data_IF_302328465908
#
_entry.id   IF_302328465908
#
_cell.length_a   1.000
_cell.length_b   1.000
_cell.length_c   1.000
_cell.angle_alpha   90.00
_cell.angle_beta   90.00
_cell.angle_gamma   90.00
#
_symmetry.space_group_name_H-M   'P 1'
#
loop_
_entity.id
_entity.type
_entity.pdbx_description
1 polymer ?
#
# COMPACT_ATOMS: atom_id res chain seq x y z
N UNK A 1 -3.59 11.10 8.37
CA UNK A 1 -3.10 10.27 6.93
C UNK A 1 -2.90 11.85 5.92
N UNK A 2 -3.34 12.76 6.15
CA UNK A 2 -3.14 14.28 5.56
C UNK A 2 -2.14 14.80 5.22
N UNK A 3 -1.41 14.99 6.18
CA UNK A 3 0.04 15.37 6.20
C UNK A 3 0.93 14.53 5.42
N UNK A 4 1.01 13.07 5.65
CA UNK A 4 1.36 12.30 5.05
C UNK A 4 1.32 12.28 2.98
N UNK A 5 -0.02 11.92 3.22
CA UNK A 5 -0.17 12.64 1.58
C UNK A 5 0.22 13.66 0.65
N UNK A 6 0.14 14.84 1.80
CA UNK A 6 0.26 15.70 1.66
C UNK A 6 1.73 16.53 0.94
N UNK A 7 2.58 15.85 2.11
CA UNK A 7 4.26 15.47 2.41
C UNK A 7 4.98 14.85 1.29
N UNK A 8 4.28 13.93 0.98
CA UNK A 8 4.92 12.94 0.40
C UNK A 8 4.46 12.55 -1.37
N UNK A 9 3.52 13.24 -1.60
CA UNK A 9 3.14 13.52 -3.12
C UNK A 9 2.34 14.06 -3.51
N UNK A 10 1.78 15.02 -2.62
CA UNK A 10 1.49 16.59 -2.93
C UNK A 10 2.00 17.61 -3.27
N UNK A 11 2.82 17.75 -2.29
CA UNK A 11 4.20 18.84 -2.12
C UNK A 11 5.03 18.41 -3.13
N UNK A 12 5.66 17.22 -3.68
CA UNK A 12 6.60 17.36 -4.28
C UNK A 12 5.72 17.65 -6.32
N UNK A 13 4.79 16.99 -6.18
CA UNK A 13 3.79 17.28 -7.53
C UNK A 13 3.31 18.98 -7.46
N UNK A 14 2.88 19.50 -6.66
CA UNK A 14 3.04 21.29 -6.69
C UNK A 14 4.39 21.79 -7.03
N UNK A 15 5.32 21.21 -6.63
CA UNK A 15 6.77 22.00 -6.83
C UNK A 15 7.11 21.60 -8.30
N UNK A 16 6.92 20.18 -8.32
CA UNK A 16 7.11 20.02 -9.66
C UNK A 16 6.58 20.98 -11.08
N UNK A 17 5.18 21.14 -10.79
CA UNK A 17 4.47 22.08 -11.67
C UNK A 17 5.26 23.60 -11.91
N UNK A 18 5.21 24.04 -10.66
CA UNK A 18 5.46 25.48 -10.00
C UNK A 18 6.94 25.34 -11.01
N UNK A 19 8.11 24.79 -10.68
CA UNK A 19 9.24 24.80 -10.77
C UNK A 19 9.29 25.14 -13.04
N UNK A 20 8.80 24.02 -13.55
CA UNK A 20 8.73 24.41 -14.44
C UNK A 20 7.82 25.19 -15.02
N UNK A 21 7.27 26.03 -15.07
CA UNK A 21 6.12 27.53 -14.47
C UNK A 21 7.12 28.32 -14.70
N UNK A 22 8.04 28.20 -13.31
CA UNK A 22 8.97 28.95 -13.39
C UNK A 22 10.49 28.88 -14.36
N UNK A 23 10.35 27.91 -15.18
CA UNK A 23 12.01 27.92 -16.19
C UNK A 23 10.72 28.05 -17.58
N UNK A 24 9.75 28.50 -17.72
CA UNK A 24 8.96 28.83 -18.61
C UNK A 24 8.76 30.46 -18.97
N UNK A 25 8.92 30.44 -17.49
CA UNK A 25 8.83 32.15 -17.29
C UNK A 25 10.09 32.91 -17.36
N UNK A 26 11.46 32.29 -17.48
CA UNK A 26 12.53 32.49 -17.60
C UNK A 26 13.65 32.80 -16.53
N UNK A 27 12.65 32.08 -15.53
CA UNK A 27 13.79 31.75 -14.45
C UNK A 27 14.85 30.57 -15.20
N UNK A 28 16.05 31.07 -14.05
CA UNK A 28 17.64 30.02 -14.66
C UNK A 28 18.05 29.50 -13.04
N UNK A 29 18.72 28.57 -13.49
CA UNK A 29 19.40 28.06 -12.24
C UNK A 29 20.48 27.21 -12.72
N UNK A 30 21.25 26.31 -11.88
CA UNK A 30 22.61 25.83 -11.62
C UNK A 30 22.68 25.10 -13.11
N UNK A 31 23.04 24.78 -14.16
CA UNK A 31 23.33 23.74 -15.34
C UNK A 31 23.83 22.80 -14.54
N UNK A 32 24.69 22.46 -13.76
CA UNK A 32 25.62 21.61 -13.29
C UNK A 32 24.98 20.86 -11.58
N UNK A 33 23.88 21.48 -11.52
CA UNK A 33 23.08 20.73 -10.25
C UNK A 33 23.19 19.73 -9.85
N UNK A 34 23.26 18.81 -10.72
CA UNK A 34 23.65 17.03 -10.62
C UNK A 34 24.98 16.83 -10.80
N UNK A 35 25.74 17.70 -11.02
CA UNK A 35 27.23 17.48 -11.34
C UNK A 35 28.47 18.38 -10.91
N UNK A 36 29.67 17.85 -10.07
CA UNK A 36 30.08 19.10 -9.94
C UNK A 36 30.53 18.98 -8.04
N UNK A 37 30.99 20.02 -7.94
CA UNK A 37 31.51 20.49 -6.78
C UNK A 37 29.87 20.52 -5.74
N UNK A 38 29.44 20.39 -4.31
CA UNK A 38 28.44 20.77 -3.27
C UNK A 38 27.37 20.63 -4.48
N UNK A 39 27.20 19.44 -5.22
CA UNK A 39 25.79 18.91 -6.16
C UNK A 39 24.67 18.49 -5.36
N UNK A 40 23.46 18.46 -5.77
CA UNK A 40 22.07 18.00 -5.15
C UNK A 40 22.29 16.42 -4.62
N UNK A 41 23.33 15.71 -5.03
CA UNK A 41 23.32 14.14 -4.98
C UNK A 41 23.96 14.57 -4.05
N UNK A 42 25.40 14.43 -3.65
CA UNK A 42 26.21 14.60 -2.33
C UNK A 42 25.67 15.72 -1.30
N UNK A 43 24.78 16.40 -1.61
CA UNK A 43 24.10 16.63 -0.42
C UNK A 43 22.87 15.90 0.21
N UNK A 44 22.36 14.62 -0.33
CA UNK A 44 21.61 13.60 0.27
C UNK A 44 21.78 12.31 0.40
N UNK A 45 23.68 11.95 0.05
CA UNK A 45 23.95 10.61 0.09
C UNK A 45 25.86 10.65 0.02
N UNK A 46 25.90 9.64 1.08
CA UNK A 46 27.69 9.94 1.24
C UNK A 46 28.46 9.10 0.21
N UNK A 47 27.24 7.97 -0.57
CA UNK A 47 28.02 6.90 -0.89
C UNK A 47 27.33 7.47 -2.39
N UNK A 48 27.16 8.14 -2.97
CA UNK A 48 26.59 8.77 -4.26
C UNK A 48 26.69 7.49 -5.48
N UNK A 49 25.94 7.38 -6.36
CA UNK A 49 26.07 6.63 -7.63
C UNK A 49 25.83 7.13 -8.68
N UNK A 50 25.93 8.47 -9.24
CA UNK A 50 25.30 9.21 -10.18
C UNK A 50 25.06 8.37 -11.44
N UNK A 51 25.46 7.64 -12.14
CA UNK A 51 25.64 6.78 -13.34
C UNK A 51 24.23 6.06 -13.09
N UNK A 52 23.55 5.61 -11.65
CA UNK A 52 22.27 5.45 -11.73
C UNK A 52 21.08 5.92 -12.21
N UNK A 53 21.15 7.14 -12.28
CA UNK A 53 20.19 7.78 -12.91
C UNK A 53 19.49 8.31 -14.32
N UNK A 54 21.17 7.90 -14.97
CA UNK A 54 20.86 7.70 -16.48
C UNK A 54 20.88 6.11 -17.17
N UNK A 55 20.66 4.92 -16.27
CA UNK A 55 21.03 3.68 -16.50
C UNK A 55 19.68 3.49 -16.73
N UNK A 56 20.12 2.72 -17.96
CA UNK A 56 19.05 1.77 -18.69
C UNK A 56 18.09 3.20 -19.18
N UNK A 57 17.58 4.43 -19.04
CA UNK A 57 16.97 5.51 -19.76
C UNK A 57 16.61 4.86 -20.92
N UNK A 58 15.49 4.89 -21.42
CA UNK A 58 14.92 4.60 -22.35
C UNK A 58 14.33 2.46 -22.45
N UNK A 59 15.25 2.19 -21.97
CA UNK A 59 14.99 0.54 -21.86
C UNK A 59 14.39 0.21 -20.77
N UNK A 60 14.48 0.40 -19.39
CA UNK A 60 13.92 0.38 -18.29
C UNK A 60 13.23 1.43 -17.33
N UNK A 61 11.94 1.35 -17.35
CA UNK A 61 10.76 2.07 -16.41
C UNK A 61 10.97 1.47 -15.23
N UNK A 62 10.98 2.13 -14.20
CA UNK A 62 10.64 1.81 -12.44
C UNK A 62 9.31 1.76 -11.98
N UNK A 63 8.58 2.87 -12.87
CA UNK A 63 7.00 2.81 -12.70
C UNK A 63 6.61 1.27 -13.03
N UNK A 64 7.04 0.40 -13.21
CA UNK A 64 6.60 -1.21 -13.97
C UNK A 64 6.85 -2.16 -12.70
N UNK A 65 7.83 -1.18 -11.73
CA UNK A 65 8.33 -2.49 -10.60
C UNK A 65 7.58 -1.93 -9.35
N UNK A 66 6.65 -1.23 -9.46
CA UNK A 66 5.92 -0.38 -8.18
C UNK A 66 4.96 -1.70 -8.13
N UNK A 67 4.25 -1.74 -6.53
CA UNK A 67 3.66 -2.43 -6.20
C UNK A 67 1.86 -1.90 -6.09
N UNK A 68 0.97 -2.49 -6.56
CA UNK A 68 -0.48 -2.41 -6.30
C UNK A 68 -0.59 -3.00 -4.58
N UNK A 69 -1.23 -2.04 -3.77
CA UNK A 69 -1.48 -2.79 -2.39
C UNK A 69 -3.03 -3.30 -2.60
N UNK A 70 -3.04 -4.67 -2.34
CA UNK A 70 -4.50 -5.22 -2.32
C UNK A 70 -5.43 -4.40 -0.84
N UNK A 71 -4.56 -4.21 -0.02
CA UNK A 71 -5.40 -3.67 1.50
C UNK A 71 -5.03 -2.01 1.80
N UNK A 72 -5.79 -1.44 2.15
CA UNK A 72 -5.46 0.35 2.02
C UNK A 72 -4.80 0.30 3.76
N UNK A 73 -3.80 -0.91 3.93
CA UNK A 73 -2.94 -0.12 5.12
C UNK A 73 -1.45 -0.20 4.81
N UNK A 74 -0.66 -0.33 6.02
CA UNK A 74 0.91 -0.54 5.91
C UNK A 74 1.41 -1.65 5.07
N UNK A 75 2.84 -1.15 4.43
CA UNK A 75 2.77 -2.47 3.63
C UNK A 75 3.13 -3.61 4.42
N UNK A 76 3.55 -3.58 5.62
CA UNK A 76 4.07 -5.02 6.28
C UNK A 76 2.73 -5.69 6.84
N UNK A 77 1.95 -5.15 6.70
CA UNK A 77 0.67 -5.83 6.98
C UNK A 77 -0.21 -6.49 5.76
N UNK A 78 0.13 -6.24 4.98
CA UNK A 78 -0.36 -6.90 3.28
C UNK A 78 -0.39 -8.27 3.39
N UNK A 79 0.87 -8.79 3.77
CA UNK A 79 0.95 -10.12 3.56
C UNK A 79 0.34 -10.84 5.02
N UNK A 80 0.32 -10.10 6.05
CA UNK A 80 -0.70 -10.39 6.95
C UNK A 80 -1.79 -11.12 6.62
N UNK A 81 -2.66 -9.85 6.49
CA UNK A 81 -3.81 -9.90 6.04
C UNK A 81 -3.88 -11.00 5.09
N UNK A 82 -3.45 -11.04 3.95
CA UNK A 82 -3.77 -12.18 3.06
C UNK A 82 -3.47 -14.02 3.22
N UNK A 83 -2.61 -13.87 4.56
CA UNK A 83 -2.65 -15.08 4.97
C UNK A 83 -3.31 -15.42 5.44
N UNK A 84 -4.25 -14.29 6.37
CA UNK A 84 -5.41 -14.54 7.05
C UNK A 84 -6.66 -15.06 6.72
N UNK A 85 -6.62 -13.85 5.50
CA UNK A 85 -8.12 -14.34 4.42
C UNK A 85 -7.68 -15.69 3.84
N UNK A 86 -6.81 -16.11 3.61
CA UNK A 86 -6.58 -17.28 2.64
C UNK A 86 -6.68 -18.72 3.38
N UNK A 87 -6.39 -18.34 4.87
CA UNK A 87 -6.63 -19.44 5.50
C UNK A 87 -7.87 -19.94 6.33
N UNK A 88 -8.71 -18.56 6.13
CA UNK A 88 -10.32 -18.96 6.95
C UNK A 88 -11.06 -19.06 5.77
N UNK A 89 -10.57 -18.82 4.25
CA UNK A 89 -11.51 -19.00 3.07
C UNK A 89 -11.28 -20.79 2.67
N UNK A 90 -9.91 -21.32 3.23
CA UNK A 90 -9.50 -22.50 2.80
C UNK A 90 -10.46 -23.53 3.89
N UNK A 91 -10.04 -23.06 5.12
CA UNK A 91 -10.83 -24.12 6.27
C UNK A 91 -11.98 -23.90 7.07
N UNK A 92 -12.90 -22.29 6.13
CA UNK A 92 -14.59 -21.83 6.31
C UNK A 92 -14.29 -21.57 7.56
N UNK A 93 -13.21 -20.88 8.71
CA UNK A 93 -13.22 -20.36 9.76
C UNK A 93 -14.34 -19.07 9.99
N UNK A 94 -14.85 -18.93 10.94
CA UNK A 94 -14.99 -17.84 11.51
C UNK A 94 -14.39 -17.58 12.69
N UNK A 95 -14.79 -15.89 13.08
CA UNK A 95 -14.09 -15.42 13.96
C UNK A 95 -14.03 -15.80 15.15
N UNK A 96 -15.27 -16.50 15.39
CA UNK A 96 -15.39 -17.17 17.32
C UNK A 96 -14.77 -18.46 16.79
N UNK A 97 -14.33 -19.00 16.05
CA UNK A 97 -13.62 -20.14 16.16
C UNK A 97 -11.71 -20.12 16.08
N UNK A 98 -11.94 -18.82 16.18
CA UNK A 98 -10.58 -18.45 16.30
C UNK A 98 -10.13 -18.02 17.73
N UNK A 99 -9.21 -18.68 17.95
CA UNK A 99 -8.69 -18.54 19.73
C UNK A 99 -7.80 -17.37 19.96
N UNK A 100 -6.43 -17.64 18.48
CA UNK A 100 -5.23 -16.97 18.15
C UNK A 100 -4.89 -16.67 17.10
N UNK A 101 -4.42 -15.48 16.94
CA UNK A 101 -3.66 -15.27 15.28
C UNK A 101 -2.51 -14.96 15.48
N UNK A 102 -1.27 -15.93 15.20
CA UNK A 102 0.04 -15.32 15.32
C UNK A 102 0.88 -14.98 14.08
N UNK A 103 1.53 -14.17 13.97
CA UNK A 103 2.49 -13.26 13.17
C UNK A 103 3.50 -12.96 13.64
N UNK A 104 4.42 -13.93 12.13
CA UNK A 104 5.38 -13.64 12.61
C UNK A 104 6.08 -13.15 10.87
N UNK A 105 6.75 -12.01 10.92
CA UNK A 105 7.93 -10.98 10.25
C UNK A 105 8.99 -10.38 10.62
N UNK A 106 9.89 -10.48 9.48
CA UNK A 106 10.87 -9.99 9.87
C UNK A 106 10.74 -9.00 10.63
N UNK A 107 12.06 -8.83 12.36
CA UNK A 107 12.36 -8.32 12.77
C UNK A 107 11.97 -6.66 12.85
N UNK A 108 12.54 -5.55 11.73
CA UNK A 108 12.22 -4.39 11.34
C UNK A 108 10.59 -4.22 11.07
N UNK A 109 9.99 -5.09 10.33
CA UNK A 109 8.88 -4.83 10.56
C UNK A 109 8.26 -4.59 11.51
N UNK A 110 8.39 -5.82 12.43
CA UNK A 110 7.55 -6.19 13.38
C UNK A 110 7.51 -4.40 14.30
N UNK A 111 8.22 -3.76 14.35
CA UNK A 111 8.59 -2.56 15.11
C UNK A 111 7.96 -1.46 14.71
N UNK A 112 7.41 -1.26 13.03
CA UNK A 112 6.88 -0.60 12.06
C UNK A 112 5.39 -0.57 12.48
N UNK A 113 4.60 -1.57 13.10
CA UNK A 113 3.42 -2.48 12.87
C UNK A 113 2.87 -2.72 14.05
N UNK A 114 3.52 -3.08 15.37
CA UNK A 114 3.08 -3.51 16.62
C UNK A 114 2.65 -2.48 17.24
N UNK A 115 1.12 -2.87 17.78
CA UNK A 115 0.62 -2.12 18.55
C UNK A 115 0.07 -0.74 18.11
N UNK A 116 0.13 -0.08 16.66
CA UNK A 116 0.54 1.05 16.36
C UNK A 116 -0.80 2.21 17.27
N UNK A 117 -0.20 3.20 17.30
CA UNK A 117 -1.59 4.50 17.29
C UNK A 117 -2.22 4.82 16.19
N UNK A 118 -2.11 4.35 15.15
CA UNK A 118 -2.44 4.82 13.56
C UNK A 118 -3.04 3.45 13.63
N UNK A 119 -4.08 3.83 13.04
CA UNK A 119 -5.29 2.19 12.84
C UNK A 119 -4.39 1.48 11.48
N UNK A 120 -3.99 2.20 10.23
CA UNK A 120 -3.89 1.54 9.27
C UNK A 120 -1.89 0.83 9.03
N UNK A 121 -1.54 1.40 10.54
CA UNK A 121 -0.13 0.64 10.56
C UNK A 121 -0.18 -0.31 11.95
N UNK A 122 -1.82 -0.73 12.20
CA UNK A 122 -1.34 -1.81 13.37
C UNK A 122 -2.14 -2.87 13.09
N UNK A 123 -1.06 -3.62 13.05
CA UNK A 123 -0.85 -4.91 12.61
C UNK A 123 -2.05 -5.71 13.50
N UNK A 124 -2.56 -5.67 15.10
CA UNK A 124 -3.70 -6.44 15.91
C UNK A 124 -4.93 -5.26 15.52
N UNK A 125 -4.71 -4.42 15.34
CA UNK A 125 -6.51 -3.88 15.12
C UNK A 125 -6.60 -4.14 13.82
N UNK A 126 -5.88 -4.23 12.70
CA UNK A 126 -6.43 -4.74 11.16
C UNK A 126 -7.30 -6.45 11.41
N UNK A 127 -6.49 -7.10 11.84
CA UNK A 127 -6.69 -8.49 12.16
C UNK A 127 -7.64 -8.66 12.83
N UNK A 128 -8.13 -7.78 14.05
CA UNK A 128 -9.24 -7.72 14.67
C UNK A 128 -10.44 -7.42 13.88
N UNK A 129 -10.50 -6.35 12.99
CA UNK A 129 -11.04 -5.85 12.07
C UNK A 129 -11.52 -6.84 11.17
N UNK A 130 -10.44 -7.98 10.65
CA UNK A 130 -10.65 -8.66 9.79
C UNK A 130 -11.46 -9.90 10.27
N UNK A 131 -11.35 -10.09 11.48
CA UNK A 131 -12.28 -11.38 12.26
C UNK A 131 -13.57 -10.76 12.70
N UNK A 132 -13.48 -9.64 13.09
CA UNK A 132 -14.59 -8.89 13.53
C UNK A 132 -15.82 -8.63 12.17
N UNK A 133 -15.50 -7.74 11.24
CA UNK A 133 -16.20 -7.20 10.22
C UNK A 133 -15.90 -8.11 8.72
N UNK A 134 -15.12 -9.54 9.02
CA UNK A 134 -15.34 -10.21 7.89
C UNK A 134 -14.42 -9.85 6.50
N UNK A 135 -13.88 -8.41 6.79
CA UNK A 135 -13.78 -7.77 5.95
C UNK A 135 -12.59 -6.15 6.16
N UNK A 136 -11.71 -5.99 5.41
CA UNK A 136 -10.93 -4.31 5.40
C UNK A 136 -11.10 -3.73 4.04
N UNK A 137 -11.53 -2.84 4.49
CA UNK A 137 -11.78 -1.46 3.44
C UNK A 137 -11.58 -0.24 3.68
N UNK A 138 -11.25 0.92 2.89
CA UNK A 138 -10.57 2.14 3.23
C UNK A 138 -11.29 2.68 4.78
N UNK A 139 -12.54 2.27 4.95
CA UNK A 139 -13.10 2.85 5.77
C UNK A 139 -12.59 2.55 7.14
N UNK A 140 -12.86 1.54 7.39
CA UNK A 140 -13.14 0.31 8.78
C UNK A 140 -10.77 0.30 8.64
N UNK A 141 -10.14 1.06 7.85
CA UNK A 141 -8.44 0.26 8.16
C UNK A 141 -7.90 1.75 8.83
N UNK A 142 -8.80 3.16 8.54
CA UNK A 142 -8.58 3.57 9.10
C UNK A 142 -9.04 4.88 10.26
N UNK A 143 -9.98 3.97 11.03
CA UNK A 143 -11.23 4.33 11.26
C UNK A 143 -10.66 4.19 13.16
N UNK A 144 -10.42 5.20 13.93
CA UNK A 144 -9.68 5.67 14.88
C UNK A 144 -10.91 5.27 16.18
N UNK A 145 -11.93 5.38 15.77
CA UNK A 145 -12.98 5.39 16.85
C UNK A 145 -13.57 3.14 17.10
N UNK A 146 -13.44 2.76 15.79
CA UNK A 146 -13.72 1.75 15.57
C UNK A 146 -12.48 1.08 16.02
N UNK A 147 -11.54 1.43 16.29
CA UNK A 147 -10.05 0.79 16.61
C UNK A 147 -9.99 0.75 18.13
N UNK A 148 -10.86 1.85 18.70
CA UNK A 148 -10.62 2.13 19.97
C UNK A 148 -12.75 1.51 20.69
N UNK A 149 -13.12 0.85 20.12
CA UNK A 149 -14.57 -0.14 20.49
C UNK A 149 -13.96 -1.46 21.30
N UNK A 150 -15.02 -1.45 22.11
CA UNK A 150 -14.70 -2.45 23.05
C UNK A 150 -14.63 -4.21 22.94
N UNK A 151 -15.32 -4.59 21.69
CA UNK A 151 -15.10 -5.75 21.04
C UNK A 151 -13.54 -5.78 20.28
N UNK A 152 -13.46 -5.13 19.49
CA UNK A 152 -11.90 -4.68 19.18
C UNK A 152 -11.05 -4.22 19.95
N UNK A 153 -11.04 -4.00 21.00
CA UNK A 153 -10.15 -4.15 21.95
C UNK A 153 -9.75 -5.35 22.62
N UNK A 154 -10.84 -6.39 22.88
CA UNK A 154 -10.78 -7.80 23.24
C UNK A 154 -10.30 -8.70 22.29
N UNK A 155 -10.57 -8.70 20.93
CA UNK A 155 -10.28 -9.07 19.48
C UNK A 155 -8.68 -9.12 19.23
N UNK A 156 -8.21 -7.60 19.74
CA UNK A 156 -6.77 -7.32 19.43
C UNK A 156 -5.94 -8.08 20.53
N UNK A 157 -6.32 -8.82 21.90
CA UNK A 157 -5.81 -9.60 22.08
C UNK A 157 -5.32 -10.70 21.77
N UNK A 158 -6.26 -11.21 20.77
CA UNK A 158 -6.21 -12.97 20.47
C UNK A 158 -4.64 -12.21 19.00
N UNK A 159 -4.47 -11.64 18.92
CA UNK A 159 -3.45 -10.89 17.85
C UNK A 159 -1.81 -10.93 18.74
N UNK A 160 -0.93 -11.94 17.97
CA UNK A 160 0.57 -11.59 18.62
C UNK A 160 1.33 -11.55 17.48
N UNK A 161 1.72 -10.69 17.71
CA UNK A 161 3.09 -10.04 16.45
C UNK A 161 4.56 -10.42 16.80
N UNK A 162 5.23 -11.44 16.39
CA UNK A 162 6.14 -11.55 16.60
C UNK A 162 7.80 -11.52 15.55
N UNK A 163 8.74 -11.35 16.02
CA UNK A 163 9.72 -11.12 14.62
C UNK A 163 10.29 -12.96 14.59
N UNK A 164 10.44 -12.92 13.44
CA UNK A 164 11.16 -14.20 12.77
C UNK A 164 12.63 -14.23 12.35
N UNK A 165 13.33 -14.71 13.25
CA UNK A 165 14.90 -14.83 12.28
C UNK A 165 15.28 -14.81 11.05
N UNK A 166 14.51 -16.21 10.86
CA UNK A 166 14.88 -16.68 8.96
C UNK A 166 14.40 -16.20 8.06
N UNK A 167 13.07 -15.53 8.55
CA UNK A 167 12.65 -14.02 7.68
C UNK A 167 13.78 -12.71 7.63
N UNK A 168 14.12 -12.28 8.91
CA UNK A 168 15.14 -11.31 9.14
C UNK A 168 16.03 -11.62 8.40
N UNK A 169 16.77 -12.56 8.61
CA UNK A 169 17.99 -12.99 7.61
C UNK A 169 17.79 -12.53 6.04
N UNK A 170 16.21 -12.70 4.95
CA UNK A 170 15.92 -12.33 3.74
C UNK A 170 15.77 -11.07 3.71
N UNK A 171 15.24 -10.60 4.51
CA UNK A 171 14.66 -9.03 4.25
C UNK A 171 16.10 -7.98 3.89
N UNK A 172 16.08 -7.10 3.31
CA UNK A 172 14.96 -6.35 3.17
C UNK A 172 14.25 -7.15 1.07
N UNK A 173 14.80 -8.27 0.67
CA UNK A 173 15.03 -8.89 -1.06
C UNK A 173 13.85 -9.54 -0.58
N UNK A 174 13.45 -9.87 0.27
CA UNK A 174 11.98 -10.74 0.26
C UNK A 174 11.08 -10.49 1.41
N UNK A 175 10.05 -10.08 1.32
CA UNK A 175 9.54 -9.32 2.36
C UNK A 175 8.51 -10.71 2.32
N UNK A 176 8.39 -11.39 3.62
CA UNK A 176 7.42 -12.60 3.68
C UNK A 176 7.11 -12.50 5.21
N UNK A 177 5.56 -13.34 5.34
CA UNK A 177 5.19 -13.25 6.50
C UNK A 177 4.76 -14.63 7.03
N UNK A 178 4.69 -15.49 7.72
CA UNK A 178 3.95 -16.46 8.36
C UNK A 178 2.95 -16.20 9.36
N UNK A 179 1.78 -16.74 8.85
CA UNK A 179 0.67 -16.64 9.35
C UNK A 179 0.04 -17.89 10.02
N UNK A 180 -0.06 -17.65 11.90
CA UNK A 180 -0.53 -18.89 12.03
C UNK A 180 -2.09 -18.55 12.75
N UNK A 181 -3.32 -19.59 12.61
CA UNK A 181 -4.42 -19.71 13.00
C UNK A 181 -4.70 -20.42 14.12
N UNK A 182 -4.59 -20.38 15.28
CA UNK A 182 -5.38 -21.69 16.29
C UNK A 182 -6.57 -21.62 16.37
N UNK A 183 -7.12 -22.27 16.38
CA UNK A 183 -9.04 -22.60 16.43
C UNK A 183 -8.71 -23.07 18.01
N UNK A 184 -9.80 -22.67 18.30
CA UNK A 184 -10.80 -22.73 19.70
C UNK A 184 -10.83 -24.68 20.15
N UNK A 185 -10.94 -25.27 18.98
CA UNK A 185 -10.70 -26.59 19.20
C UNK A 185 -9.35 -27.67 19.33
N UNK A 186 -8.24 -26.48 18.88
CA UNK A 186 -6.73 -27.04 19.55
C UNK A 186 -6.37 -26.93 18.02
N UNK A 187 -6.99 -27.03 16.55
CA UNK A 187 -6.47 -27.43 15.60
C UNK A 187 -5.74 -26.11 15.08
N UNK A 188 -4.38 -26.12 14.10
CA UNK A 188 -3.33 -24.92 14.04
C UNK A 188 -3.55 -25.25 12.35
N UNK A 189 -3.62 -23.81 11.51
CA UNK A 189 -3.45 -24.13 10.55
C UNK A 189 -2.20 -22.82 9.90
N UNK A 190 -1.45 -23.06 8.84
CA UNK A 190 -0.23 -22.31 9.07
C UNK A 190 0.14 -21.70 7.47
N UNK A 191 0.27 -20.51 7.03
CA UNK A 191 0.59 -20.14 5.59
C UNK A 191 1.81 -19.53 5.66
N UNK A 192 2.56 -19.57 5.20
CA UNK A 192 4.21 -18.71 4.47
C UNK A 192 3.51 -17.74 3.19
N UNK A 193 3.55 -16.07 3.58
CA UNK A 193 3.04 -15.53 2.45
C UNK A 193 4.69 -14.74 2.14
N UNK A 194 5.11 -15.11 1.22
CA UNK A 194 6.32 -15.05 0.32
C UNK A 194 5.92 -14.25 -0.81
N UNK A 195 4.90 -14.80 -1.71
CA UNK A 195 4.56 -14.42 -3.17
C UNK A 195 3.36 -13.30 -3.14
N UNK A 196 3.06 -11.90 -1.85
CA UNK A 196 2.07 -11.14 -2.11
C UNK A 196 1.60 -10.79 -3.61
N UNK A 197 0.46 -10.71 -4.03
CA UNK A 197 -0.52 -10.39 -4.35
C UNK A 197 -0.68 -8.55 -5.04
N UNK A 198 -0.67 -8.60 -6.09
CA UNK A 198 0.27 -6.94 -6.38
C UNK A 198 1.42 -6.69 -6.01
N UNK A 199 2.16 -7.35 -5.80
CA UNK A 199 3.75 -7.21 -5.92
C UNK A 199 4.29 -7.18 -7.74
N UNK A 200 5.35 -6.71 -7.75
CA UNK A 200 5.43 -6.30 -9.34
C UNK A 200 5.88 -7.93 -10.04
N UNK A 201 6.18 -8.57 -8.97
CA UNK A 201 6.64 -9.86 -9.16
C UNK A 201 5.66 -11.20 -9.16
N UNK A 202 4.25 -11.01 -8.87
CA UNK A 202 2.70 -11.18 -8.46
C UNK A 202 1.71 -10.03 -8.69
N UNK A 203 2.06 -9.51 -9.74
CA UNK A 203 1.14 -8.40 -10.07
C UNK A 203 -0.43 -8.95 -9.90
N UNK A 204 -1.36 -8.19 -9.84
CA UNK A 204 -3.00 -8.23 -10.11
C UNK A 204 -3.07 -8.06 -11.32
N UNK A 205 -4.50 -9.24 -11.33
CA UNK A 205 -5.15 -9.00 -12.67
C UNK A 205 -5.51 -7.66 -13.15
N UNK A 206 -5.97 -7.50 -14.86
CA UNK A 206 -6.86 -6.07 -15.18
C UNK A 206 -7.68 -5.70 -13.95
N UNK A 207 -8.78 -6.52 -13.66
CA UNK A 207 -9.98 -7.04 -13.46
C UNK A 207 -10.15 -6.75 -11.76
N UNK A 208 -8.94 -6.95 -11.46
CA UNK A 208 -8.89 -7.34 -10.02
C UNK A 208 -8.41 -5.56 -9.68
N UNK A 209 -7.79 -5.37 -10.22
CA UNK A 209 -7.27 -3.76 -10.20
C UNK A 209 -8.97 -2.55 -10.12
N UNK A 210 -9.33 -3.37 -11.78
CA UNK A 210 -10.51 -2.49 -12.16
C UNK A 210 -11.78 -2.52 -10.52
N UNK A 211 -11.52 -3.54 -10.33
CA UNK A 211 -12.79 -3.68 -8.92
C UNK A 211 -12.60 -3.16 -7.94
N UNK A 212 -10.96 -2.76 -7.68
CA UNK A 212 -10.66 -2.74 -6.51
C UNK A 212 -11.03 -0.74 -6.79
N UNK A 213 -10.50 -0.52 -7.89
CA UNK A 213 -10.76 0.87 -8.55
C UNK A 213 -12.11 0.89 -8.16
N UNK A 214 -13.00 0.70 -8.44
CA UNK A 214 -14.57 0.70 -8.92
C UNK A 214 -15.00 0.71 -7.33
N UNK A 215 -14.74 0.07 -6.12
CA UNK A 215 -14.64 0.19 -4.90
C UNK A 215 -14.25 1.45 -4.23
N UNK A 216 -13.40 1.96 -4.55
CA UNK A 216 -12.98 2.78 -4.09
C UNK A 216 -13.75 4.44 -4.42
N UNK A 217 -13.84 4.42 -5.58
CA UNK A 217 -14.67 5.74 -6.59
C UNK A 217 -16.09 5.98 -6.81
N UNK A 218 -16.57 4.45 -6.81
CA UNK A 218 -18.16 4.26 -7.11
C UNK A 218 -18.97 5.13 -5.80
N UNK A 219 -18.38 4.82 -4.51
CA UNK A 219 -18.96 6.19 -3.44
C UNK A 219 -19.23 7.54 -3.62
N UNK A 220 -17.98 7.83 -4.34
CA UNK A 220 -17.32 9.66 -4.33
C UNK A 220 -17.90 10.11 -5.61
N UNK A 221 -17.74 8.75 -6.66
CA UNK A 221 -17.78 9.62 -8.42
C UNK A 221 -19.71 8.68 -9.17
N UNK A 222 -19.92 7.81 -8.22
CA UNK A 222 -20.51 7.09 -9.08
C UNK A 222 -20.38 5.88 -9.98
N UNK A 223 -21.03 5.21 -10.33
CA UNK A 223 -21.05 4.09 -10.97
C UNK A 223 -20.57 4.61 -12.75
N UNK A 224 -21.35 5.00 -13.45
CA UNK A 224 -20.68 5.32 -14.30
C UNK A 224 -19.94 6.65 -14.62
N UNK A 225 -19.46 7.38 -13.94
CA UNK A 225 -18.55 8.29 -14.20
C UNK A 225 -16.81 7.07 -13.90
N UNK A 226 -17.28 6.22 -12.89
CA UNK A 226 -15.89 5.04 -12.46
C UNK A 226 -15.41 4.10 -13.45
N UNK A 227 -16.84 3.41 -14.21
CA UNK A 227 -16.67 3.02 -15.30
C UNK A 227 -16.07 3.77 -16.38
N UNK A 228 -16.46 4.86 -16.88
CA UNK A 228 -16.20 5.77 -17.89
C UNK A 228 -14.86 5.44 -17.58
N UNK A 229 -14.04 5.92 -16.46
CA UNK A 229 -12.41 6.50 -16.31
C UNK A 229 -11.48 5.27 -16.36
N UNK A 230 -12.42 4.15 -16.08
CA UNK A 230 -11.54 3.22 -16.48
C UNK A 230 -11.62 2.95 -17.81
N UNK A 231 -12.72 3.01 -19.07
CA UNK A 231 -12.32 3.03 -20.38
C UNK A 231 -11.37 4.05 -21.18
N UNK A 232 -11.68 4.87 -20.19
CA UNK A 232 -10.64 5.95 -20.89
C UNK A 232 -9.37 5.98 -21.00
N UNK A 233 -8.77 5.10 -19.30
CA UNK A 233 -7.68 4.98 -19.41
C UNK A 233 -7.05 3.58 -19.67
N UNK A 234 -7.81 2.92 -20.52
CA UNK A 234 -7.59 1.32 -21.10
C UNK A 234 -6.99 1.80 -22.50
N UNK A 235 -7.75 3.21 -22.53
CA UNK A 235 -7.26 2.98 -23.97
C UNK A 235 -6.48 4.78 -24.37
N UNK A 236 -5.91 4.83 -23.18
CA UNK A 236 -5.11 6.09 -23.13
C UNK A 236 -4.21 6.69 -24.12
N UNK A 237 -3.84 5.85 -24.90
CA UNK A 237 -2.37 5.95 -26.19
C UNK A 237 -3.18 6.44 -27.00
N UNK A 238 -4.42 6.30 -27.25
CA UNK A 238 -4.75 6.33 -28.81
C UNK A 238 -5.84 7.48 -28.01
N UNK A 239 -5.53 8.30 -27.59
CA UNK A 239 -6.68 9.57 -27.04
C UNK A 239 -5.77 10.65 -27.37
N UNK A 240 -5.85 11.51 -28.23
CA UNK A 240 -5.19 12.99 -28.48
C UNK A 240 -5.45 13.98 -27.61
N UNK A 241 -6.18 13.90 -26.47
CA UNK A 241 -6.78 15.14 -25.25
C UNK A 241 -7.29 14.33 -24.44
N UNK A 242 -6.75 14.79 -23.10
CA UNK A 242 -7.32 13.99 -21.67
C UNK A 242 -8.58 15.05 -21.18
N UNK A 243 -8.54 16.41 -21.65
CA UNK A 243 -9.81 16.95 -21.07
C UNK A 243 -10.87 16.38 -20.36
N UNK A 244 -11.77 15.46 -21.29
CA UNK A 244 -12.41 14.42 -21.18
C UNK A 244 -12.47 13.35 -20.04
N UNK A 245 -10.80 13.21 -19.58
CA UNK A 245 -10.89 12.42 -18.61
C UNK A 245 -10.71 13.15 -17.17
N UNK A 246 -10.39 14.53 -17.22
CA UNK A 246 -10.03 15.36 -16.07
C UNK A 246 -11.47 16.21 -16.02
N UNK A 247 -12.66 16.09 -16.75
CA UNK A 247 -14.30 16.22 -16.17
C UNK A 247 -14.66 15.18 -15.82
N UNK A 248 -13.89 14.00 -15.72
CA UNK A 248 -15.17 12.72 -15.24
C UNK A 248 -14.41 12.54 -13.78
N UNK A 249 -12.82 13.33 -13.00
CA UNK A 249 -12.44 13.30 -12.12
C UNK A 249 -12.83 14.31 -11.11
N UNK A 250 -13.83 15.22 -12.07
CA UNK A 250 -14.16 16.53 -11.05
C UNK A 250 -15.23 15.52 -10.05
N UNK A 251 -14.94 15.70 -8.69
CA UNK A 251 -16.41 15.68 -7.80
C UNK A 251 -17.58 16.21 -8.35
N UNK A 252 -19.04 15.76 -8.39
CA UNK A 252 -20.20 16.10 -8.38
C UNK A 252 -20.48 17.84 -7.65
N UNK A 253 -20.19 18.60 -8.48
CA UNK A 253 -20.22 19.80 -7.94
C UNK A 253 -21.93 20.07 -7.26
N UNK A 254 -21.87 19.97 -6.02
CA UNK A 254 -23.58 20.23 -5.00
C UNK A 254 -23.92 21.55 -5.42
#
# INVERSE_FOLDING_TARGET
HIDKALSRAGLPARNGVTAALWAQAGFTGTPTIFEGPYNFIDSFSENAKPTELTKDLGTRYEILDTSIKIYPVGQPIQATLHGYFTLVREHGLKANDIREVVVRLPEEQTHTINDRLIPDANCQYQLAVAMLDGKVDFHNAHDSDRMQAPDVLDMKQRVKLVADPELTKQFPAVRAAIVELRRMDGRCFEMLVDRLPGAPYNPLSAEEVEAKFLSLTIPILGLDNAQQIIEWTRNLEVRGDVSGLCALLQAPRD
#
